data_IF_950185634807
#
_entry.id   IF_950185634807
#
_cell.length_a   1.000
_cell.length_b   1.000
_cell.length_c   1.000
_cell.angle_alpha   90.00
_cell.angle_beta   90.00
_cell.angle_gamma   90.00
#
_symmetry.space_group_name_H-M   'P 1'
#
loop_
_entity.id
_entity.type
_entity.pdbx_description
1 polymer ?
#
# COMPACT_ATOMS: atom_id res chain seq x y z
N UNK A 1 -13.44 -1.86 8.27
CA UNK A 1 -11.98 -1.96 8.96
C UNK A 1 -11.20 -2.66 7.62
N UNK A 2 -10.27 -1.98 7.31
CA UNK A 2 -9.14 -2.43 5.77
C UNK A 2 -9.11 -3.89 5.63
N UNK A 3 -9.11 -4.34 4.66
CA UNK A 3 -9.15 -5.11 4.30
C UNK A 3 -7.82 -5.90 3.21
N UNK A 4 -7.08 -6.74 2.82
CA UNK A 4 -6.02 -6.62 2.09
C UNK A 4 -6.50 -6.90 0.56
N UNK A 5 -5.85 -5.64 0.40
CA UNK A 5 -5.62 -4.78 -1.67
C UNK A 5 -7.03 -3.48 -1.18
N UNK A 6 -7.03 -3.48 -0.68
CA UNK A 6 -7.83 -2.24 -0.24
C UNK A 6 -7.17 -0.83 -0.58
N UNK A 7 -7.59 0.53 -1.00
CA UNK A 7 -6.86 1.38 -1.14
C UNK A 7 -7.20 2.89 -0.39
N UNK A 8 -6.53 3.34 -0.30
CA UNK A 8 -7.33 4.53 0.76
C UNK A 8 -6.13 6.08 0.07
N UNK A 9 -6.98 6.90 0.16
CA UNK A 9 -6.19 8.49 0.21
C UNK A 9 -5.86 8.94 1.69
N UNK A 10 -4.65 9.17 1.93
CA UNK A 10 -4.64 9.86 3.38
C UNK A 10 -4.18 11.14 3.00
N UNK A 11 -5.54 12.45 2.60
CA UNK A 11 -4.85 13.64 3.12
C UNK A 11 -4.15 14.49 3.69
N UNK A 12 -3.14 14.89 3.05
CA UNK A 12 -2.78 16.34 3.74
C UNK A 12 -1.61 15.17 4.76
N UNK A 13 -0.88 14.11 4.46
CA UNK A 13 0.09 13.23 5.04
C UNK A 13 1.10 14.35 4.93
N UNK A 14 1.57 13.81 6.18
CA UNK A 14 2.70 14.50 6.73
C UNK A 14 4.22 13.33 6.81
N UNK A 15 5.11 14.01 5.83
CA UNK A 15 6.24 13.21 5.88
C UNK A 15 7.86 13.39 6.84
N UNK A 16 8.76 13.03 6.46
CA UNK A 16 10.06 13.08 7.28
C UNK A 16 10.40 14.60 7.35
N UNK A 17 9.86 15.36 6.18
CA UNK A 17 10.65 16.88 5.85
C UNK A 17 9.52 17.47 6.00
N UNK A 18 9.13 17.24 6.74
CA UNK A 18 7.51 18.19 6.95
C UNK A 18 6.53 18.69 6.04
N UNK A 19 6.84 17.76 4.62
CA UNK A 19 5.87 18.84 3.69
C UNK A 19 4.92 17.76 3.74
N UNK A 20 3.36 18.02 3.27
CA UNK A 20 2.11 17.78 3.57
C UNK A 20 1.71 17.22 2.38
N UNK A 21 1.17 16.40 1.89
CA UNK A 21 0.83 15.96 0.83
C UNK A 21 -0.51 14.99 0.86
N UNK A 22 -1.09 14.72 -0.30
CA UNK A 22 -1.75 13.34 -0.43
C UNK A 22 -1.71 12.01 -0.41
N UNK A 23 -1.63 11.13 0.25
CA UNK A 23 -0.82 10.04 0.08
C UNK A 23 -1.88 9.02 -0.20
N UNK A 24 -1.88 7.94 -1.19
CA UNK A 24 -1.98 6.61 -1.46
C UNK A 24 -1.61 5.28 -0.97
N UNK A 25 -1.86 4.70 -0.33
CA UNK A 25 -1.95 3.49 0.43
C UNK A 25 -2.47 2.28 0.14
N UNK A 26 -1.79 0.96 -0.16
CA UNK A 26 -2.23 -0.01 -0.21
C UNK A 26 -2.54 -1.25 0.59
N UNK A 27 -3.10 -1.50 1.02
CA UNK A 27 -3.33 -2.21 2.56
C UNK A 27 -2.73 -3.94 1.88
N UNK A 28 -2.24 -4.17 3.09
CA UNK A 28 -1.82 -5.52 3.00
C UNK A 28 -2.20 -6.59 4.23
N UNK A 29 -2.85 -6.26 4.67
CA UNK A 29 -3.62 -7.05 5.94
C UNK A 29 -5.10 -6.73 6.09
N UNK A 30 -5.78 -7.68 6.65
CA UNK A 30 -6.88 -7.27 7.70
C UNK A 30 -6.78 -7.02 8.97
N UNK A 31 -7.16 -5.79 9.52
CA UNK A 31 -6.36 -5.03 10.99
C UNK A 31 -7.62 -5.16 11.55
N UNK A 32 -7.50 -5.23 12.35
CA UNK A 32 -8.49 -4.77 13.96
C UNK A 32 -7.76 -3.99 15.22
N UNK A 33 -8.84 -4.02 15.86
CA UNK A 33 -8.60 -2.97 17.44
C UNK A 33 -7.00 -3.59 18.11
N UNK A 34 -6.46 -4.95 17.63
CA UNK A 34 -5.51 -5.65 18.51
C UNK A 34 -4.09 -5.77 17.36
N UNK A 35 -4.49 -5.81 16.01
CA UNK A 35 -3.58 -5.80 14.25
C UNK A 35 -3.54 -4.64 13.80
N UNK A 36 -2.59 -4.12 14.11
CA UNK A 36 -2.66 -2.63 12.98
C UNK A 36 -2.50 -2.97 11.51
N UNK A 37 -2.74 -1.76 10.92
CA UNK A 37 -3.16 -1.70 9.20
C UNK A 37 -1.84 -1.67 8.84
N UNK A 38 -1.39 -2.27 7.95
CA UNK A 38 0.13 -2.09 7.09
C UNK A 38 -0.57 -1.92 5.99
N UNK A 39 0.51 -1.10 5.73
CA UNK A 39 -0.14 -0.60 4.11
C UNK A 39 1.36 -0.14 3.17
N UNK A 40 1.14 -0.06 1.83
CA UNK A 40 2.36 0.42 0.73
C UNK A 40 2.20 1.73 0.41
N UNK A 41 3.33 2.34 0.19
CA UNK A 41 3.68 3.57 -0.04
C UNK A 41 3.34 3.40 -1.82
N UNK A 42 2.40 4.77 -2.31
CA UNK A 42 2.43 4.41 -3.37
C UNK A 42 3.01 5.80 -4.34
N UNK A 43 3.51 5.54 -5.48
CA UNK A 43 3.33 7.35 -6.01
C UNK A 43 2.87 7.16 -7.15
N UNK A 44 2.51 8.16 -8.16
CA UNK A 44 2.23 8.26 -9.50
C UNK A 44 3.48 9.15 -10.52
N UNK A 45 4.47 9.65 -9.94
CA UNK A 45 5.75 10.42 -10.23
C UNK A 45 6.56 9.12 -11.10
N UNK A 46 6.63 8.94 -12.52
CA UNK A 46 7.35 7.73 -12.85
C UNK A 46 9.33 8.16 -13.10
N UNK A 47 9.56 8.93 -12.77
CA UNK A 47 11.22 9.55 -12.93
C UNK A 47 11.59 8.43 -12.24
N UNK A 48 12.00 7.67 -11.27
CA UNK A 48 12.66 6.36 -10.45
C UNK A 48 12.47 5.23 -11.33
N UNK A 49 10.96 5.19 -12.03
CA UNK A 49 10.62 3.98 -12.51
C UNK A 49 10.62 4.04 -13.79
N UNK A 50 11.15 4.48 -14.92
CA UNK A 50 10.99 4.79 -16.35
C UNK A 50 11.40 3.06 -16.51
N UNK A 51 10.62 2.37 -17.69
CA UNK A 51 11.03 1.50 -17.95
C UNK A 51 10.40 0.43 -17.42
N UNK A 52 10.21 0.33 -16.13
CA UNK A 52 8.99 -0.57 -15.38
C UNK A 52 8.15 -1.19 -16.37
N UNK A 53 8.00 -2.33 -16.32
CA UNK A 53 6.65 -3.14 -16.62
C UNK A 53 5.86 -3.60 -15.76
N UNK A 54 4.13 -3.93 -16.28
CA UNK A 54 3.51 -4.42 -15.30
C UNK A 54 3.74 -5.12 -14.41
N UNK A 55 3.09 -4.88 -13.22
CA UNK A 55 3.70 -5.77 -12.33
C UNK A 55 4.71 -5.41 -11.26
N UNK A 56 5.38 -6.63 -11.19
CA UNK A 56 6.53 -6.88 -10.43
C UNK A 56 7.55 -6.60 -10.95
N UNK A 57 8.47 -5.59 -10.40
CA UNK A 57 9.63 -5.34 -10.99
C UNK A 57 10.90 -5.05 -9.88
N UNK A 58 11.22 -6.66 -9.26
CA UNK A 58 11.84 -6.16 -7.92
C UNK A 58 13.60 -5.47 -7.96
N UNK A 59 14.34 -5.46 -9.54
CA UNK A 59 15.54 -4.74 -9.52
C UNK A 59 15.23 -3.23 -9.15
N UNK A 60 13.89 -2.94 -9.82
CA UNK A 60 13.53 -1.47 -9.53
C UNK A 60 12.87 -1.30 -8.22
N UNK A 61 12.18 -1.98 -7.46
CA UNK A 61 11.67 -2.12 -5.80
C UNK A 61 10.09 -1.25 -6.19
N UNK A 62 9.78 -2.30 -6.71
CA UNK A 62 8.28 -1.49 -7.57
C UNK A 62 7.49 -2.22 -7.76
N UNK A 63 6.22 -1.97 -7.84
CA UNK A 63 5.05 -3.35 -8.09
C UNK A 63 4.22 -1.89 -9.22
N UNK A 64 4.55 -2.22 -10.92
CA UNK A 64 3.51 -1.06 -11.12
C UNK A 64 2.66 -1.81 -11.91
N UNK A 65 1.40 -0.78 -11.59
CA UNK A 65 -0.37 -1.01 -11.58
C UNK A 65 -0.59 0.32 -12.99
N UNK A 66 -0.47 0.21 -14.15
CA UNK A 66 -0.79 1.22 -15.34
C UNK A 66 -2.55 1.32 -14.85
N UNK A 67 -2.75 2.39 -15.15
CA UNK A 67 -4.51 2.76 -15.18
C UNK A 67 -5.24 2.31 -15.77
N UNK A 68 -4.49 1.16 -16.96
CA UNK A 68 -5.56 0.36 -18.23
C UNK A 68 -5.90 -0.88 -17.18
N UNK A 69 -5.24 -1.44 -16.28
CA UNK A 69 -5.35 -2.24 -15.65
C UNK A 69 -5.79 -2.58 -14.63
N UNK A 70 -5.71 -0.89 -13.49
CA UNK A 70 -5.71 -0.92 -12.19
C UNK A 70 -6.68 0.56 -12.48
N UNK A 71 -8.18 0.95 -12.94
CA UNK A 71 -8.54 2.05 -12.74
C UNK A 71 -8.44 2.66 -11.58
N UNK A 72 -8.71 1.77 -10.08
CA UNK A 72 -8.94 2.57 -8.74
C UNK A 72 -7.95 3.50 -8.76
N UNK A 73 -6.78 3.38 -8.96
CA UNK A 73 -5.78 4.24 -8.95
C UNK A 73 -6.03 5.57 -9.89
N UNK A 74 -6.80 5.98 -10.89
CA UNK A 74 -7.22 7.01 -11.74
C UNK A 74 -5.71 7.18 -12.42
N UNK A 75 -4.74 7.36 -12.10
CA UNK A 75 -3.38 6.94 -12.77
C UNK A 75 -2.63 6.02 -12.79
N UNK A 76 -1.76 5.94 -13.82
CA UNK A 76 -0.38 5.31 -13.59
C UNK A 76 -0.15 5.08 -12.44
N UNK A 77 0.12 4.24 -11.81
CA UNK A 77 0.87 3.93 -10.08
C UNK A 77 1.83 3.19 -10.00
N UNK A 78 2.68 3.37 -9.37
CA UNK A 78 4.00 2.82 -8.63
C UNK A 78 4.01 2.31 -7.41
N UNK A 79 3.68 1.24 -6.98
CA UNK A 79 3.48 0.65 -5.47
C UNK A 79 5.54 0.32 -5.53
N UNK A 80 6.10 1.12 -3.75
CA UNK A 80 6.83 1.30 -4.06
C UNK A 80 7.43 -0.16 -2.68
N UNK A 81 8.23 -0.41 -3.06
CA UNK A 81 8.83 -2.08 -2.57
C UNK A 81 9.77 -1.83 -1.40
N UNK A 82 10.25 -2.37 -0.21
CA UNK A 82 9.08 -2.90 0.68
C UNK A 82 8.71 -1.37 1.70
N UNK A 83 8.42 -0.39 0.84
CA UNK A 83 7.97 0.55 1.85
C UNK A 83 6.44 0.70 2.66
N UNK A 84 6.85 -0.19 4.01
CA UNK A 84 5.71 -0.37 4.48
C UNK A 84 5.25 0.41 5.71
N UNK A 85 4.19 1.00 6.00
CA UNK A 85 3.46 2.20 6.53
C UNK A 85 2.59 1.45 7.40
N UNK A 86 3.05 1.76 8.68
CA UNK A 86 1.78 1.26 10.01
C UNK A 86 0.71 2.43 10.92
N UNK A 87 0.05 1.79 10.63
CA UNK A 87 -1.40 2.64 11.05
C UNK A 87 -1.99 1.65 12.40
N UNK A 88 -2.39 2.22 13.44
CA UNK A 88 -2.75 1.80 14.43
C UNK A 88 -4.63 1.45 14.19
N UNK A 89 -5.62 1.16 14.18
CA UNK A 89 -6.81 1.55 14.54
C UNK A 89 -7.57 2.90 14.70
N UNK A 90 -7.00 3.34 16.01
CA UNK A 90 -7.51 4.85 16.17
C UNK A 90 -7.01 5.76 15.74
N UNK A 91 -5.82 5.47 15.02
CA UNK A 91 -5.02 6.22 14.28
C UNK A 91 -6.26 6.57 12.88
N UNK A 92 -6.55 5.11 12.06
CA UNK A 92 -7.51 5.45 11.10
C UNK A 92 -8.66 5.96 11.04
N UNK A 93 -9.27 5.29 12.53
CA UNK A 93 -10.69 5.94 12.60
C UNK A 93 -10.55 7.51 13.27
N UNK A 94 -9.81 8.19 13.94
CA UNK A 94 -10.04 9.24 14.27
C UNK A 94 -9.12 10.05 12.62
N UNK A 95 -8.82 10.08 11.77
CA UNK A 95 -8.48 10.61 10.76
C UNK A 95 -9.63 10.43 9.94
N UNK A 96 -9.90 9.36 9.75
CA UNK A 96 -11.27 8.96 9.19
C UNK A 96 -12.97 9.64 9.41
N UNK A 97 -12.66 10.30 10.55
CA UNK A 97 -13.77 11.04 11.01
C UNK A 97 -13.32 12.78 10.80
N UNK A 98 -12.19 13.00 10.79
CA UNK A 98 -11.84 14.42 10.26
C UNK A 98 -11.63 14.39 9.02
N UNK A 99 -12.28 13.50 7.92
CA UNK A 99 -12.07 13.81 6.41
C UNK A 99 -10.65 13.54 5.80
N UNK A 100 -9.86 12.74 6.71
CA UNK A 100 -8.67 12.75 6.03
C UNK A 100 -8.25 11.42 5.03
N UNK A 101 -9.03 10.44 5.83
CA UNK A 101 -8.74 9.22 5.38
C UNK A 101 -9.94 8.77 3.94
N UNK A 102 -9.63 8.37 2.68
CA UNK A 102 -11.12 8.49 1.78
C UNK A 102 -11.10 6.93 1.41
N UNK A 103 -11.30 6.24 1.48
CA UNK A 103 -11.22 4.98 0.62
C UNK A 103 -11.73 4.56 -0.70
N UNK A 104 -11.11 4.19 -1.53
CA UNK A 104 -11.01 4.15 -2.85
C UNK A 104 -11.55 2.19 -3.48
N UNK A 105 -11.90 2.22 -4.49
CA UNK A 105 -12.42 0.62 -4.58
C UNK A 105 -10.59 -0.24 -5.03
N UNK A 106 -10.88 -1.35 -4.28
CA UNK A 106 -9.69 -2.20 -4.07
C UNK A 106 -9.06 -2.59 -5.03
N UNK A 107 -7.78 -3.03 -5.20
CA UNK A 107 -7.30 -3.77 -6.31
C UNK A 107 -8.11 -4.97 -6.90
N UNK A 108 -7.67 -5.85 -7.82
CA UNK A 108 -8.24 -7.05 -7.80
C UNK A 108 -7.77 -7.71 -7.62
N UNK A 109 -8.50 -9.12 -7.04
CA UNK A 109 -7.68 -10.38 -6.68
C UNK A 109 -6.83 -10.75 -7.01
N UNK A 110 -6.78 -10.74 -8.08
CA UNK A 110 -5.19 -11.45 -9.25
C UNK A 110 -4.48 -10.14 -8.80
N UNK A 111 -4.40 -8.86 -9.03
CA UNK A 111 -3.73 -8.30 -8.94
C UNK A 111 -2.62 -8.13 -7.17
N UNK A 112 -3.53 -8.11 -6.50
CA UNK A 112 -3.47 -8.23 -5.08
C UNK A 112 -2.71 -9.75 -5.02
N UNK A 113 -2.58 -10.62 -5.41
CA UNK A 113 -2.12 -11.93 -5.16
C UNK A 113 -0.45 -11.76 -5.84
N UNK A 114 -0.66 -11.17 -7.35
CA UNK A 114 0.63 -10.99 -7.84
C UNK A 114 1.56 -9.95 -7.19
N UNK A 115 0.84 -8.71 -6.42
CA UNK A 115 1.88 -7.71 -5.50
C UNK A 115 2.53 -9.19 -3.79
N UNK A 116 1.51 -9.32 -3.61
CA UNK A 116 1.53 -10.44 -2.41
C UNK A 116 2.90 -11.27 -2.63
N UNK A 117 3.03 -11.97 -4.06
CA UNK A 117 4.00 -12.59 -4.65
C UNK A 117 5.41 -11.88 -4.87
N UNK A 118 4.98 -10.32 -4.88
CA UNK A 118 6.40 -9.85 -5.43
C UNK A 118 6.91 -9.01 -3.95
N UNK A 119 5.86 -8.99 -3.32
CA UNK A 119 6.58 -8.56 -1.88
C UNK A 119 7.21 -9.48 -1.00
N UNK A 120 7.24 -10.98 -1.46
CA UNK A 120 8.04 -12.24 -0.80
C UNK A 120 9.48 -12.33 -1.48
N UNK A 121 9.65 -11.46 -2.44
CA UNK A 121 11.02 -11.66 -3.04
C UNK A 121 12.12 -10.23 -1.40
N UNK A 122 10.98 -9.93 -1.15
CA UNK A 122 12.25 -8.51 0.05
C UNK A 122 11.97 -9.19 1.26
N UNK A 123 11.44 -10.30 1.49
CA UNK A 123 11.52 -11.18 2.71
C UNK A 123 12.80 -10.40 4.14
N UNK A 124 13.77 -10.48 3.07
CA UNK A 124 15.59 -9.66 4.09
C UNK A 124 15.02 -8.18 4.60
N UNK A 125 14.03 -8.00 3.75
CA UNK A 125 13.97 -5.79 4.31
C UNK A 125 12.58 -5.97 4.76
N UNK A 126 11.63 -7.16 5.12
CA UNK A 126 10.44 -7.21 6.23
C UNK A 126 10.96 -7.90 7.72
N UNK A 127 10.62 -6.79 8.93
CA UNK A 127 10.34 -7.31 9.66
C UNK A 127 9.43 -8.38 10.26
N UNK A 128 10.06 -9.38 11.16
CA UNK A 128 8.89 -10.28 11.66
C UNK A 128 7.60 -10.22 11.32
N UNK A 129 7.09 -8.73 12.53
CA UNK A 129 5.89 -8.42 12.69
C UNK A 129 5.56 -8.47 11.39
N UNK A 130 5.69 -7.45 10.46
CA UNK A 130 4.99 -7.17 9.23
C UNK A 130 4.76 -8.17 8.09
N UNK A 131 6.24 -8.61 8.53
CA UNK A 131 5.92 -10.40 7.02
C UNK A 131 4.95 -11.08 8.11
N UNK A 132 4.66 -11.48 9.44
CA UNK A 132 3.19 -12.24 9.82
C UNK A 132 2.47 -11.76 9.52
N UNK A 133 2.04 -10.30 9.62
CA UNK A 133 0.59 -9.62 9.34
C UNK A 133 0.51 -9.89 8.02
N UNK A 134 1.53 -10.20 7.16
CA UNK A 134 0.86 -10.50 5.60
C UNK A 134 0.92 -11.95 5.21
N UNK A 135 1.47 -12.28 5.64
CA UNK A 135 1.73 -14.06 5.41
C UNK A 135 0.71 -15.12 6.52
N UNK A 136 0.81 -14.82 7.56
CA UNK A 136 0.59 -15.72 8.63
C UNK A 136 -0.98 -14.97 9.31
N UNK A 137 -1.82 -15.82 8.16
CA UNK A 137 -3.34 -15.42 8.34
C UNK A 137 -3.55 -16.23 9.85
N UNK A 138 -3.82 -15.61 10.66
CA UNK A 138 -5.02 -16.20 12.28
C UNK A 138 -5.95 -16.76 11.59
N UNK A 139 -6.35 -18.13 11.55
CA UNK A 139 -7.55 -19.31 12.00
C UNK A 139 -8.55 -18.83 12.43
#
# INVERSE_FOLDING_TARGET
>A
MPQPGDIFIFKDFTFEDGSQRDKWFVVLNASDLEKPCIALKTTSVPDRYIGCTQGCNRDRRCFYAPVTWQPCFLKDTYIQLPQIFEFSASELFSNRLRGKIEFRPALSRICFEQLKSCIAGFKDDIGTKHWDLIYKVAK
#
